data_IF_492957736290
#
_entry.id   IF_492957736290
#
_cell.length_a   1.000
_cell.length_b   1.000
_cell.length_c   1.000
_cell.angle_alpha   90.00
_cell.angle_beta   90.00
_cell.angle_gamma   90.00
#
_symmetry.space_group_name_H-M   'P 1'
#
loop_
_entity.id
_entity.type
_entity.pdbx_description
1 polymer ?
#
# COMPACT_ATOMS: atom_id res chain seq x y z
N UNK A 1 12.42 -25.41 9.45
CA UNK A 1 12.83 -25.01 8.45
C UNK A 1 11.22 -23.92 7.86
N UNK A 2 12.32 -22.79 7.45
CA UNK A 2 11.96 -21.15 6.49
C UNK A 2 11.12 -21.47 5.02
N UNK A 3 10.50 -21.88 4.65
CA UNK A 3 10.76 -22.02 3.26
C UNK A 3 11.34 -21.19 2.43
N UNK A 4 12.34 -21.26 1.66
CA UNK A 4 12.77 -20.61 0.62
C UNK A 4 12.38 -20.53 -0.52
N UNK A 5 11.26 -20.90 -0.81
CA UNK A 5 10.78 -21.24 -2.56
C UNK A 5 9.54 -20.06 -2.47
N UNK A 6 8.99 -18.87 -1.85
CA UNK A 6 8.00 -18.44 -1.94
C UNK A 6 8.50 -16.86 -2.16
N UNK A 7 8.39 -16.51 -3.34
CA UNK A 7 8.70 -15.02 -4.32
C UNK A 7 9.52 -14.05 -3.24
N UNK A 8 9.64 -13.24 -3.97
CA UNK A 8 10.59 -11.86 -2.77
C UNK A 8 9.42 -11.32 -2.13
N UNK A 9 9.61 -11.51 -0.72
CA UNK A 9 8.52 -11.34 0.14
C UNK A 9 7.95 -9.51 -0.18
N UNK A 10 9.08 -8.78 0.01
CA UNK A 10 9.15 -7.42 -0.20
C UNK A 10 7.78 -7.15 -1.71
N UNK A 11 7.97 -8.08 -2.61
CA UNK A 11 7.39 -7.69 -3.94
C UNK A 11 5.62 -8.24 -3.90
N UNK A 12 5.39 -9.14 -2.92
CA UNK A 12 4.01 -9.70 -2.50
C UNK A 12 3.23 -8.89 -2.08
N UNK A 13 2.95 -7.49 -1.35
CA UNK A 13 2.30 -6.43 -0.81
C UNK A 13 2.07 -5.55 -2.37
N UNK A 14 3.18 -5.47 -3.33
CA UNK A 14 3.10 -4.61 -4.45
C UNK A 14 2.36 -4.98 -5.64
N UNK A 15 2.32 -6.57 -5.64
CA UNK A 15 2.10 -6.97 -7.07
C UNK A 15 0.29 -7.45 -6.88
N UNK A 16 0.45 -8.15 -5.58
CA UNK A 16 -1.40 -8.70 -4.97
C UNK A 16 -1.75 -7.62 -3.92
N UNK A 17 -2.29 -6.71 -4.61
CA UNK A 17 -2.91 -5.89 -3.17
C UNK A 17 -4.12 -6.48 -2.58
N UNK A 18 -4.12 -6.42 -0.84
CA UNK A 18 -5.24 -6.74 -0.21
C UNK A 18 -6.21 -5.57 0.44
N UNK A 19 -7.08 -5.76 0.69
CA UNK A 19 -7.96 -4.97 1.68
C UNK A 19 -7.75 -5.27 3.07
N UNK A 20 -7.52 -4.34 3.37
CA UNK A 20 -7.50 -3.94 4.86
C UNK A 20 -8.46 -3.09 5.61
N UNK A 21 -8.05 -3.08 6.86
CA UNK A 21 -9.89 -2.75 7.90
C UNK A 21 -8.81 -1.27 8.19
N UNK A 22 -9.08 -0.34 8.39
CA UNK A 22 -8.49 0.64 9.57
C UNK A 22 -9.69 1.50 10.50
N UNK A 23 -9.51 2.26 11.55
CA UNK A 23 -10.19 3.18 12.06
C UNK A 23 -10.55 4.20 11.81
N UNK A 24 -11.67 4.75 11.50
CA UNK A 24 -11.91 5.85 11.21
C UNK A 24 -11.53 6.92 12.27
N UNK A 25 -10.56 7.96 12.25
CA UNK A 25 -9.87 8.71 12.87
C UNK A 25 -11.49 10.18 13.64
N UNK A 26 -11.80 10.49 12.71
CA UNK A 26 -13.40 10.86 12.97
C UNK A 26 -14.75 10.45 13.57
N UNK A 27 -15.17 9.18 13.39
CA UNK A 27 -16.51 8.79 13.95
C UNK A 27 -16.07 7.18 14.48
N UNK A 28 -14.78 6.99 15.05
CA UNK A 28 -14.31 5.60 15.15
C UNK A 28 -14.83 4.40 14.71
N UNK A 29 -15.80 4.29 13.38
CA UNK A 29 -15.69 2.89 12.66
C UNK A 29 -15.29 2.34 11.26
N UNK A 30 -14.66 1.45 11.67
CA UNK A 30 -14.79 0.05 10.70
C UNK A 30 -14.39 0.85 9.06
N UNK A 31 -13.16 0.95 8.77
CA UNK A 31 -13.68 1.56 7.28
C UNK A 31 -12.58 0.32 6.34
N UNK A 32 -13.00 0.21 5.44
CA UNK A 32 -11.89 -0.69 4.29
C UNK A 32 -11.14 0.04 3.43
N UNK A 33 -9.53 -0.37 3.13
CA UNK A 33 -8.74 0.43 2.73
C UNK A 33 -7.59 -0.44 1.63
N UNK A 34 -7.59 -0.33 0.88
CA UNK A 34 -6.61 -0.99 0.18
C UNK A 34 -5.28 -1.29 0.47
N UNK A 35 -4.41 -2.07 0.71
CA UNK A 35 -2.78 -2.30 0.67
C UNK A 35 -1.95 -1.02 0.07
N UNK A 36 -2.11 -0.74 -1.32
CA UNK A 36 -1.87 0.11 -2.15
C UNK A 36 -2.58 1.22 -2.09
N UNK A 37 -3.45 1.78 -1.19
CA UNK A 37 -3.72 3.07 -1.22
C UNK A 37 -3.85 3.49 0.06
N UNK A 38 -3.42 5.24 0.09
CA UNK A 38 -3.31 5.89 1.16
C UNK A 38 -4.60 6.57 2.10
N UNK A 39 -5.36 6.38 1.16
CA UNK A 39 -6.47 7.54 1.48
C UNK A 39 -7.92 6.14 1.02
N UNK A 40 -9.33 6.56 1.90
CA UNK A 40 -10.34 5.61 1.67
C UNK A 40 -11.25 6.94 2.47
N UNK A 41 -12.72 6.55 1.64
CA UNK A 41 -13.71 7.84 2.50
C UNK A 41 -14.60 6.70 3.04
N UNK A 42 -14.55 7.27 4.45
CA UNK A 42 -15.82 6.16 5.49
C UNK A 42 -16.81 6.81 4.91
N UNK A 43 -17.65 5.61 4.82
CA UNK A 43 -19.09 5.27 4.36
C UNK A 43 -19.82 5.66 5.55
N UNK A 44 -19.57 5.98 6.28
CA UNK A 44 -20.51 6.16 7.83
C UNK A 44 -20.59 7.68 8.03
N UNK A 45 -19.41 8.46 8.03
CA UNK A 45 -19.29 9.92 7.95
C UNK A 45 -18.98 10.67 6.89
N UNK A 46 -18.60 9.92 5.73
CA UNK A 46 -17.98 10.99 3.92
C UNK A 46 -17.12 11.57 4.32
N UNK A 47 -16.22 11.14 5.40
CA UNK A 47 -14.65 11.93 5.50
C UNK A 47 -13.61 11.16 5.29
N UNK A 48 -12.73 11.62 4.51
CA UNK A 48 -11.52 10.93 3.80
C UNK A 48 -10.67 10.54 4.74
N UNK A 49 -10.49 9.13 5.10
CA UNK A 49 -9.64 8.52 5.89
C UNK A 49 -8.27 8.15 5.44
N UNK A 50 -7.20 9.05 5.90
CA UNK A 50 -5.98 8.46 5.42
C UNK A 50 -4.99 8.05 5.90
N UNK A 51 -4.42 7.26 5.80
CA UNK A 51 -3.09 6.30 6.85
C UNK A 51 -1.89 6.57 5.62
N UNK A 52 -0.60 7.13 6.47
CA UNK A 52 0.79 6.91 6.17
C UNK A 52 1.05 5.76 5.67
N UNK A 53 1.29 6.14 4.21
CA UNK A 53 1.81 5.16 3.20
C UNK A 53 2.79 4.18 3.81
N UNK A 54 2.76 2.74 4.06
CA UNK A 54 4.07 1.96 5.09
C UNK A 54 5.40 1.92 4.05
N UNK A 55 6.99 1.98 4.56
CA UNK A 55 7.61 1.66 3.53
C UNK A 55 7.35 0.09 2.95
N UNK A 56 8.14 0.41 1.63
CA UNK A 56 7.88 -1.05 0.83
C UNK A 56 9.15 -1.25 0.27
N UNK A 57 9.33 -2.21 0.07
CA UNK A 57 10.87 -2.74 -0.97
C UNK A 57 11.36 -1.26 -2.18
N UNK A 58 10.31 -0.81 -2.64
CA UNK A 58 10.63 -0.21 -3.28
C UNK A 58 11.23 1.67 -2.81
N UNK A 59 11.66 1.87 -1.47
CA UNK A 59 12.12 2.41 -1.14
C UNK A 59 13.37 2.32 -1.08
N UNK A 60 14.03 0.93 -0.91
CA UNK A 60 15.48 0.80 -0.45
C UNK A 60 16.02 -0.65 -1.20
N UNK A 61 15.15 -1.50 -2.04
CA UNK A 61 15.75 -2.44 -2.86
C UNK A 61 16.00 -1.61 -4.50
N UNK A 62 17.15 -1.80 -5.20
CA UNK A 62 17.51 -1.58 -5.92
C UNK A 62 17.33 -2.14 -7.41
N UNK A 63 16.75 -3.62 -7.29
CA UNK A 63 16.50 -4.19 -8.36
C UNK A 63 14.63 -3.58 -8.30
N UNK A 64 14.15 -2.91 -7.33
CA UNK A 64 12.53 -2.61 -7.52
C UNK A 64 12.32 -2.41 -8.65
N UNK A 65 12.49 -1.59 -9.23
CA UNK A 65 12.30 -0.85 -10.58
C UNK A 65 12.07 -1.62 -11.57
N UNK A 66 13.00 -2.70 -11.65
CA UNK A 66 13.28 -3.90 -12.74
C UNK A 66 12.22 -4.95 -12.10
N UNK A 67 11.84 -5.14 -11.56
CA UNK A 67 11.11 -6.23 -10.51
C UNK A 67 9.72 -5.88 -10.82
N UNK A 68 9.10 -4.94 -10.42
CA UNK A 68 7.92 -4.56 -10.28
C UNK A 68 7.26 -3.70 -11.72
N UNK A 69 8.29 -3.20 -12.84
CA UNK A 69 8.43 -2.57 -13.92
C UNK A 69 8.24 -1.12 -13.72
N UNK A 70 9.04 -0.03 -14.76
CA UNK A 70 9.38 1.06 -14.58
C UNK A 70 8.18 2.03 -14.82
N UNK A 71 7.16 1.69 -14.83
CA UNK A 71 5.41 2.66 -15.14
C UNK A 71 4.93 2.15 -13.67
N UNK A 72 4.64 1.11 -13.26
CA UNK A 72 4.41 0.85 -11.81
C UNK A 72 5.08 1.38 -10.58
N UNK A 73 6.48 1.19 -11.18
CA UNK A 73 7.64 1.83 -9.55
C UNK A 73 6.86 3.57 -9.88
N UNK A 74 7.03 4.02 -10.89
CA UNK A 74 7.13 5.54 -10.85
C UNK A 74 5.58 6.00 -10.60
N UNK A 75 4.21 5.68 -10.58
CA UNK A 75 2.90 5.78 -10.42
C UNK A 75 3.41 5.38 -8.98
N UNK A 76 3.32 4.43 -8.57
CA UNK A 76 3.71 3.69 -7.04
C UNK A 76 4.53 5.71 -5.79
N UNK A 77 5.53 5.66 -6.80
CA UNK A 77 6.30 6.63 -6.33
C UNK A 77 5.59 7.84 -6.35
N UNK A 78 5.17 8.20 -7.50
CA UNK A 78 4.23 9.66 -7.31
C UNK A 78 3.34 9.51 -6.15
N UNK A 79 2.46 8.92 -5.97
CA UNK A 79 1.38 8.71 -4.94
C UNK A 79 1.81 8.79 -3.91
N UNK A 80 2.93 7.86 -3.30
CA UNK A 80 3.67 7.78 -1.88
C UNK A 80 4.32 9.34 -1.58
N UNK A 81 4.65 10.67 -2.70
CA UNK A 81 5.08 11.95 -2.43
C UNK A 81 3.76 12.74 -2.59
N UNK A 82 2.40 12.42 -2.78
CA UNK A 82 1.54 13.94 -2.34
C UNK A 82 1.49 14.56 -3.16
N UNK A 83 2.14 13.83 -4.50
CA UNK A 83 1.63 15.32 -5.64
C UNK A 83 0.29 14.61 -6.82
#
# INVERSE_FOLDING_TARGET
MSNFNEGCPGSVEIKSPFPEEITCIFCGSTVEIWSDETETVCGKCGKVVAREMRQTCLDWCPAAKECVGAEKYERLMKKKKGE
#
